data_IF_140377683690
#
_entry.id   IF_140377683690
#
_cell.length_a   1.000
_cell.length_b   1.000
_cell.length_c   1.000
_cell.angle_alpha   90.00
_cell.angle_beta   90.00
_cell.angle_gamma   90.00
#
_symmetry.space_group_name_H-M   'P 1'
#
loop_
_entity.id
_entity.type
_entity.pdbx_description
1 polymer ?
#
# COMPACT_ATOMS: atom_id res chain seq x y z
N UNK A 1 -12.62 -9.46 19.36
CA UNK A 1 -12.70 -8.67 18.32
C UNK A 1 -12.11 -8.31 18.09
N UNK A 2 -11.80 -8.26 16.46
CA UNK A 2 -10.75 -7.59 15.68
C UNK A 2 -10.94 -6.47 15.26
N UNK A 3 -10.37 -5.50 15.43
CA UNK A 3 -10.31 -4.05 14.45
C UNK A 3 -8.80 -3.72 13.88
N UNK A 4 -9.52 -3.32 12.53
CA UNK A 4 -7.81 -3.05 12.01
C UNK A 4 -8.05 -1.98 11.24
N UNK A 5 -6.97 -1.33 11.15
CA UNK A 5 -6.59 0.19 10.04
C UNK A 5 -5.49 0.05 8.89
N UNK A 6 -5.79 -0.18 8.04
CA UNK A 6 -4.54 -0.05 7.27
C UNK A 6 -4.59 1.22 6.14
N UNK A 7 -3.37 1.72 6.73
CA UNK A 7 -3.06 2.63 5.36
C UNK A 7 -1.92 2.86 4.59
N UNK A 8 -2.50 3.23 3.78
CA UNK A 8 -1.50 3.32 2.16
C UNK A 8 -0.91 4.37 1.44
N UNK A 9 0.25 4.59 2.05
CA UNK A 9 0.59 5.72 1.08
C UNK A 9 1.27 5.55 -0.32
N UNK A 10 0.62 6.91 -0.75
CA UNK A 10 0.99 7.05 -2.65
C UNK A 10 2.06 8.44 -2.45
N UNK A 11 2.76 8.27 -4.03
CA UNK A 11 3.03 9.47 -4.11
C UNK A 11 2.98 10.07 -5.13
N UNK A 12 1.91 11.02 -5.37
CA UNK A 12 1.26 11.76 -6.09
C UNK A 12 0.07 11.28 -6.91
N UNK A 13 -0.37 12.05 -7.54
CA UNK A 13 -1.47 11.33 -8.56
C UNK A 13 -1.28 9.94 -9.63
N UNK A 14 0.28 9.85 -9.69
CA UNK A 14 0.51 8.62 -10.52
C UNK A 14 0.36 7.33 -9.96
N UNK A 15 0.60 6.79 -8.78
CA UNK A 15 0.15 5.98 -7.82
C UNK A 15 -0.93 6.08 -6.77
N UNK A 16 -1.54 6.99 -7.16
CA UNK A 16 -3.33 7.23 -6.54
C UNK A 16 -3.91 5.84 -6.78
N UNK A 17 -3.96 5.53 -8.25
CA UNK A 17 -4.44 4.00 -8.51
C UNK A 17 -4.53 3.02 -8.09
N UNK A 18 -3.20 2.75 -7.93
CA UNK A 18 -2.63 1.22 -6.64
C UNK A 18 -3.12 1.57 -5.72
N UNK A 19 -3.01 2.52 -4.85
CA UNK A 19 -3.37 3.06 -3.27
C UNK A 19 -5.12 2.67 -2.89
N UNK A 20 -5.94 3.45 -4.18
CA UNK A 20 -7.19 2.79 -3.77
C UNK A 20 -7.56 1.62 -5.07
N UNK A 21 -6.80 1.02 -5.36
CA UNK A 21 -6.76 -0.92 -5.58
C UNK A 21 -6.77 -1.45 -4.51
N UNK A 22 -5.76 -0.99 -3.68
CA UNK A 22 -5.37 -2.11 -2.64
C UNK A 22 -6.35 -1.85 -1.52
N UNK A 23 -6.95 -0.71 -1.15
CA UNK A 23 -7.89 -0.40 -0.21
C UNK A 23 -8.94 -0.83 -0.30
N UNK A 24 -9.85 -0.69 -1.58
CA UNK A 24 -11.01 -1.10 -1.99
C UNK A 24 -10.72 -2.97 -2.23
N UNK A 25 -9.94 -3.25 -2.83
CA UNK A 25 -9.88 -4.27 -2.64
C UNK A 25 -10.08 -5.67 -1.71
N UNK A 26 -9.37 -5.01 -0.61
CA UNK A 26 -9.25 -5.44 0.66
C UNK A 26 -10.37 -5.25 1.66
N UNK A 27 -11.11 -4.29 1.30
CA UNK A 27 -12.54 -4.03 2.22
C UNK A 27 -13.34 -4.64 0.95
N UNK A 28 -13.52 -4.81 -0.07
CA UNK A 28 -14.69 -5.83 -0.76
C UNK A 28 -14.64 -7.00 -0.38
N UNK A 29 -13.22 -7.47 0.07
CA UNK A 29 -13.07 -8.75 0.13
C UNK A 29 -13.35 -9.41 1.94
N UNK A 30 -12.93 -8.28 3.08
CA UNK A 30 -13.59 -8.49 3.91
C UNK A 30 -15.04 -8.54 3.95
N UNK A 31 -15.51 -7.63 3.26
CA UNK A 31 -17.48 -7.82 2.98
C UNK A 31 -17.53 -8.66 2.51
N UNK A 32 -17.12 -9.59 1.86
CA UNK A 32 -18.03 -10.88 1.58
C UNK A 32 -17.00 -11.90 2.28
N UNK A 33 -16.10 -11.71 3.25
CA UNK A 33 -16.23 -12.70 4.37
C UNK A 33 -17.15 -12.35 5.57
N UNK A 34 -18.18 -11.36 5.61
CA UNK A 34 -19.04 -10.90 6.49
C UNK A 34 -18.97 -10.12 7.50
N UNK A 35 -17.36 -9.26 7.06
CA UNK A 35 -16.50 -8.14 8.26
C UNK A 35 -17.54 -6.83 7.60
N UNK A 36 -17.43 -6.34 8.95
CA UNK A 36 -17.88 -4.32 8.32
C UNK A 36 -16.73 -4.10 7.59
N UNK A 37 -16.52 -3.14 6.64
CA UNK A 37 -15.47 -2.74 5.86
C UNK A 37 -15.53 -1.34 5.68
N UNK A 38 -14.80 -1.01 5.27
CA UNK A 38 -14.71 0.76 5.36
C UNK A 38 -13.44 1.43 4.43
N UNK A 39 -13.20 1.84 3.11
CA UNK A 39 -12.55 2.25 2.15
C UNK A 39 -12.69 3.61 1.79
N UNK A 40 -11.11 4.46 2.43
CA UNK A 40 -11.68 6.11 2.27
C UNK A 40 -9.89 6.42 1.55
N UNK A 41 -10.34 7.96 0.69
CA UNK A 41 -9.37 8.22 0.48
C UNK A 41 -9.62 9.62 0.50
N UNK A 42 -7.93 9.82 1.42
CA UNK A 42 -7.54 11.62 0.95
C UNK A 42 -7.08 12.08 -0.07
N UNK A 43 -8.53 12.95 -0.13
CA UNK A 43 -8.49 13.69 -1.58
C UNK A 43 -7.63 15.02 -1.67
N UNK A 44 -6.48 14.16 -2.72
CA UNK A 44 -5.73 16.58 -2.50
C UNK A 44 -5.92 16.81 -3.73
N UNK A 45 -7.43 17.39 -3.67
CA UNK A 45 -7.75 18.69 -4.90
C UNK A 45 -6.65 19.63 -5.42
N UNK A 46 -5.39 19.50 -5.39
CA UNK A 46 -4.44 20.29 -6.29
C UNK A 46 -3.45 19.64 -7.61
N UNK A 47 -3.71 20.18 -8.94
CA UNK A 47 -3.37 19.73 -9.91
C UNK A 47 -1.81 19.78 -9.86
N UNK A 48 -1.38 20.58 -8.88
CA UNK A 48 0.49 20.75 -9.34
C UNK A 48 0.92 19.60 -7.62
N UNK A 49 0.02 18.74 -7.22
CA UNK A 49 0.64 17.86 -6.60
C UNK A 49 1.11 16.60 -7.37
N UNK A 50 2.43 16.04 -8.54
CA UNK A 50 3.10 15.12 -8.72
C UNK A 50 4.07 14.32 -8.15
N UNK A 51 3.90 15.39 -6.96
CA UNK A 51 5.33 14.70 -5.50
C UNK A 51 4.68 14.63 -4.30
N UNK A 52 2.98 14.92 -4.18
CA UNK A 52 2.73 15.49 -2.59
C UNK A 52 2.59 13.76 -2.11
N UNK A 53 2.62 13.77 -0.73
CA UNK A 53 1.79 12.23 -0.55
C UNK A 53 0.54 12.11 -0.51
N UNK A 54 -0.16 11.26 -1.06
CA UNK A 54 -1.67 11.25 -0.50
C UNK A 54 -1.52 9.71 0.26
N UNK A 55 -3.16 9.54 0.78
CA UNK A 55 -3.25 8.60 1.80
C UNK A 55 -4.32 7.57 1.29
N UNK A 56 -4.41 6.89 1.17
CA UNK A 56 -5.76 5.68 1.38
C UNK A 56 -5.63 4.96 2.85
N UNK A 57 -7.22 4.83 2.83
CA UNK A 57 -7.51 4.10 4.57
C UNK A 57 -8.49 2.97 4.14
N UNK A 58 -7.88 2.02 4.59
CA UNK A 58 -9.13 0.53 4.81
C UNK A 58 -9.46 0.35 6.60
N UNK A 59 -10.30 0.09 6.81
CA UNK A 59 -11.15 -0.13 8.13
C UNK A 59 -11.49 -1.47 7.84
N UNK A 60 -11.04 -2.64 8.50
CA UNK A 60 -12.01 -3.91 8.76
C UNK A 60 -12.41 -4.23 10.30
N UNK A 61 -13.76 -4.94 10.81
CA UNK A 61 -13.87 -4.89 11.85
C UNK A 61 -14.98 -5.82 11.55
N UNK A 62 -14.91 -7.26 13.20
CA UNK A 62 -15.94 -8.30 13.03
C UNK A 62 -17.52 -7.86 13.32
N UNK A 63 -17.16 -6.22 14.26
CA UNK A 63 -17.90 -5.84 14.59
C UNK A 63 -19.07 -4.23 13.53
N UNK A 64 -19.87 -3.43 13.70
CA UNK A 64 -20.40 -2.33 13.35
C UNK A 64 -19.51 -1.15 13.20
N UNK A 65 -18.85 -0.34 12.47
CA UNK A 65 -17.89 0.37 12.38
C UNK A 65 -18.89 1.64 13.00
N UNK A 66 -18.88 2.17 14.35
CA UNK A 66 -19.61 3.04 14.83
C UNK A 66 -19.09 4.59 14.10
N UNK A 67 -17.99 4.17 14.18
CA UNK A 67 -17.57 6.04 13.35
C UNK A 67 -17.22 6.07 12.12
N UNK A 68 -18.04 6.06 11.13
CA UNK A 68 -18.09 6.11 9.68
C UNK A 68 -17.47 7.27 8.81
N UNK A 69 -17.93 8.62 9.80
CA UNK A 69 -17.37 9.67 9.70
C UNK A 69 -15.99 10.50 9.66
N UNK A 70 -15.30 9.50 10.36
CA UNK A 70 -13.81 9.76 10.71
C UNK A 70 -13.12 9.54 9.02
N UNK A 71 -12.24 10.75 8.79
CA UNK A 71 -11.71 10.81 7.73
C UNK A 71 -10.13 10.10 7.36
N UNK A 72 -9.67 9.96 8.31
CA UNK A 72 -8.34 9.52 8.76
C UNK A 72 -8.37 8.21 9.55
N UNK A 73 -6.94 7.61 9.52
CA UNK A 73 -6.81 6.50 10.49
C UNK A 73 -5.92 6.99 11.62
N UNK A 74 -6.15 6.72 12.73
CA UNK A 74 -5.41 7.46 14.10
C UNK A 74 -4.22 6.44 14.45
N UNK A 75 -4.91 5.12 14.58
CA UNK A 75 -4.08 3.94 14.52
C UNK A 75 -3.67 2.77 13.92
N UNK A 76 -2.72 3.23 13.10
CA UNK A 76 -3.38 2.05 12.05
C UNK A 76 -2.04 1.08 12.04
N UNK A 77 -2.52 -0.15 12.27
CA UNK A 77 -2.19 -1.15 12.46
C UNK A 77 -1.20 -1.80 11.36
N UNK A 78 -1.30 -1.58 10.18
CA UNK A 78 -0.80 -2.30 8.63
C UNK A 78 -0.87 -0.61 8.01
N UNK A 79 0.58 -0.24 7.62
CA UNK A 79 1.15 0.97 6.72
C UNK A 79 2.03 -0.16 5.46
N UNK A 80 1.13 0.64 4.50
CA UNK A 80 2.04 0.20 3.20
C UNK A 80 2.36 1.56 2.21
N UNK A 81 3.73 1.40 1.75
CA UNK A 81 4.44 2.53 1.22
C UNK A 81 4.55 1.78 -0.25
N UNK A 82 3.29 2.68 -1.35
CA UNK A 82 3.79 2.36 -2.32
C UNK A 82 4.62 2.53 -3.21
N UNK A 83 5.63 3.34 -2.69
CA UNK A 83 7.22 3.62 -3.28
C UNK A 83 8.22 3.94 -2.29
N UNK A 84 9.42 3.14 -1.76
CA UNK A 84 9.90 2.82 -1.29
C UNK A 84 10.95 4.19 -0.63
N UNK A 85 10.58 5.47 -1.55
CA UNK A 85 11.87 6.14 -1.13
C UNK A 85 10.98 6.96 -0.33
N UNK A 86 9.42 6.89 0.05
CA UNK A 86 8.42 7.49 0.87
C UNK A 86 9.34 7.37 2.54
N UNK A 87 10.21 5.82 2.82
CA UNK A 87 10.77 5.56 4.06
C UNK A 87 11.44 7.12 4.44
N UNK A 88 11.82 8.14 3.95
CA UNK A 88 12.49 9.55 4.61
C UNK A 88 11.77 10.57 3.98
N UNK A 89 11.41 11.22 4.83
CA UNK A 89 11.13 12.40 5.27
C UNK A 89 9.30 12.45 5.23
N UNK A 90 8.97 11.21 6.20
CA UNK A 90 7.22 11.56 6.11
C UNK A 90 7.12 10.74 7.25
N UNK A 91 6.11 10.89 7.95
CA UNK A 91 5.93 10.39 9.51
C UNK A 91 4.60 9.73 9.24
N UNK A 92 5.27 8.17 8.11
CA UNK A 92 3.91 7.56 8.15
C UNK A 92 3.56 6.29 9.04
N UNK A 93 4.08 6.16 9.90
CA UNK A 93 3.70 5.34 11.45
C UNK A 93 3.11 6.26 12.49
N UNK A 94 3.03 7.55 12.35
CA UNK A 94 2.30 8.61 13.35
C UNK A 94 0.78 7.40 13.90
N UNK A 95 0.75 7.37 15.27
CA UNK A 95 -0.17 6.61 15.72
C UNK A 95 -0.46 5.46 15.67
N UNK A 96 0.78 4.80 14.96
CA UNK A 96 0.72 2.74 14.86
C UNK A 96 1.04 2.34 16.11
N UNK A 97 -0.06 1.58 16.58
CA UNK A 97 0.54 1.20 18.05
C UNK A 97 1.88 -0.13 17.48
N UNK A 98 2.32 -0.67 19.32
CA UNK A 98 2.88 -1.98 19.07
C UNK A 98 2.19 -3.41 18.35
N UNK A 99 3.33 -3.96 17.32
CA UNK A 99 2.69 -4.78 17.15
C UNK A 99 2.25 -4.39 15.31
N UNK A 100 2.59 -3.30 14.88
CA UNK A 100 2.24 -2.98 13.67
C UNK A 100 2.96 -3.63 12.41
N UNK A 101 2.32 -3.70 11.42
CA UNK A 101 2.61 -4.08 10.21
C UNK A 101 3.40 -3.00 8.88
N UNK A 102 4.63 -3.16 8.31
CA UNK A 102 4.77 -2.01 7.53
C UNK A 102 4.98 -2.98 6.44
N UNK A 103 4.98 -2.56 5.60
CA UNK A 103 5.17 -2.97 4.01
C UNK A 103 5.63 -2.09 3.49
N UNK A 104 6.71 -1.90 2.51
CA UNK A 104 7.35 -1.28 1.46
C UNK A 104 7.63 -1.77 -0.31
N UNK A 105 7.02 -1.20 -1.02
CA UNK A 105 7.48 -1.58 -2.03
C UNK A 105 9.07 -1.19 -2.58
N UNK A 106 9.78 -1.98 -2.63
CA UNK A 106 11.46 -1.55 -3.22
C UNK A 106 12.36 -3.01 -3.43
N UNK A 107 13.39 -2.82 -3.93
CA UNK A 107 14.00 -4.02 -4.23
C UNK A 107 15.18 -4.48 -3.19
N UNK A 108 15.06 -3.46 -2.43
CA UNK A 108 16.15 -3.37 -1.36
C UNK A 108 15.74 -4.83 -0.36
N UNK A 109 16.19 -5.51 0.50
CA UNK A 109 15.93 -6.38 1.89
C UNK A 109 15.63 -5.63 2.75
N UNK A 110 14.45 -5.91 3.76
CA UNK A 110 13.77 -5.90 4.89
C UNK A 110 15.09 -5.40 5.95
N UNK A 111 16.53 -5.94 5.83
CA UNK A 111 17.34 -5.57 6.89
C UNK A 111 18.49 -4.01 6.46
N UNK A 112 18.23 -4.03 5.24
CA UNK A 112 19.04 -2.82 4.18
C UNK A 112 17.68 -1.81 4.95
N UNK A 113 16.49 -1.59 5.07
CA UNK A 113 15.46 -0.47 4.70
C UNK A 113 14.92 -0.76 6.16
N UNK A 114 15.46 -1.39 7.09
CA UNK A 114 14.80 -0.91 9.01
C UNK A 114 16.03 -0.10 8.96
N UNK A 115 16.98 0.10 8.79
CA UNK A 115 17.79 1.29 8.93
C UNK A 115 17.26 2.75 9.08
N UNK A 116 16.48 3.02 7.87
CA UNK A 116 15.74 4.48 7.33
C UNK A 116 14.15 3.76 8.02
N UNK A 117 13.78 3.14 8.60
CA UNK A 117 12.51 3.46 9.21
C UNK A 117 12.27 3.77 10.83
N UNK A 118 11.76 5.00 10.81
CA UNK A 118 11.52 5.66 12.07
C UNK A 118 10.87 4.44 13.31
N UNK A 119 10.71 4.71 14.03
CA UNK A 119 9.70 4.09 15.30
C UNK A 119 10.17 2.25 15.09
N UNK A 120 11.20 1.56 14.13
CA UNK A 120 10.76 0.79 13.75
C UNK A 120 10.99 -0.50 14.86
N UNK A 121 10.91 -0.04 16.48
CA UNK A 121 10.72 -1.10 17.61
C UNK A 121 8.60 -0.91 17.70
N UNK A 122 7.88 -0.08 16.96
CA UNK A 122 6.75 -0.61 17.05
C UNK A 122 6.10 -1.80 16.54
N UNK A 123 7.36 -2.02 15.35
CA UNK A 123 6.84 -2.99 14.56
C UNK A 123 6.98 -4.89 15.01
N UNK A 124 5.89 -5.06 14.49
CA UNK A 124 6.61 -6.59 14.44
C UNK A 124 7.20 -7.67 13.35
N UNK A 125 6.87 -6.71 11.99
CA UNK A 125 7.56 -7.09 10.78
C UNK A 125 7.31 -6.07 9.75
N UNK A 126 8.75 -6.14 9.23
CA UNK A 126 8.90 -5.30 8.25
C UNK A 126 8.55 -6.11 6.78
N UNK A 127 7.77 -5.83 5.91
CA UNK A 127 7.91 -6.86 4.49
C UNK A 127 8.38 -5.81 3.67
N UNK A 128 9.07 -6.43 2.74
CA UNK A 128 9.95 -5.66 1.44
C UNK A 128 9.17 -6.70 0.22
N UNK A 129 8.56 -6.31 -0.70
CA UNK A 129 8.40 -6.64 -1.86
C UNK A 129 8.73 -5.58 -3.21
N UNK A 130 9.29 -6.35 -4.20
CA UNK A 130 9.52 -5.78 -5.35
C UNK A 130 7.99 -5.60 -6.36
N UNK A 131 7.52 -5.10 -6.03
CA UNK A 131 6.05 -4.71 -6.56
C UNK A 131 6.09 -4.61 -8.03
N UNK A 132 7.28 -3.41 -8.34
CA UNK A 132 7.83 -2.99 -9.92
C UNK A 132 8.00 -4.39 -11.03
N UNK A 133 9.13 -4.77 -10.67
CA UNK A 133 9.70 -5.82 -10.83
C UNK A 133 8.58 -7.37 -11.06
N UNK A 134 7.87 -7.89 -10.30
CA UNK A 134 6.84 -8.78 -10.20
C UNK A 134 5.22 -8.48 -11.03
N UNK A 135 5.31 -7.18 -10.93
CA UNK A 135 3.95 -6.69 -12.22
C UNK A 135 4.93 -6.25 -13.33
N UNK A 136 6.20 -6.73 -14.18
CA UNK A 136 6.58 -6.19 -15.40
C UNK A 136 6.49 -5.05 -15.75
N UNK A 137 6.87 -4.04 -14.68
CA UNK A 137 6.52 -2.39 -14.44
C UNK A 137 7.85 -1.87 -15.51
N UNK A 138 7.33 -1.70 -16.73
CA UNK A 138 8.15 -0.73 -17.31
C UNK A 138 8.31 0.64 -17.10
N UNK A 139 9.53 0.71 -16.45
CA UNK A 139 9.94 2.16 -15.71
C UNK A 139 9.59 3.45 -16.77
N UNK A 140 8.78 3.31 -17.98
CA UNK A 140 8.99 4.38 -18.93
C UNK A 140 7.37 5.47 -18.49
N UNK A 141 6.75 4.93 -17.86
CA UNK A 141 5.43 5.39 -17.52
C UNK A 141 6.20 6.61 -16.32
N UNK A 142 7.19 6.34 -15.29
CA UNK A 142 7.25 7.02 -13.90
C UNK A 142 8.42 7.50 -14.21
N UNK A 143 9.08 7.55 -16.10
CA UNK A 143 10.54 8.19 -15.99
C UNK A 143 9.88 9.37 -17.23
N UNK A 144 8.65 9.08 -17.65
CA UNK A 144 8.18 9.94 -18.59
C UNK A 144 6.98 11.14 -17.79
N UNK A 145 6.89 10.89 -16.35
CA UNK A 145 6.14 11.74 -15.85
C UNK A 145 6.96 12.54 -14.72
N UNK A 146 8.16 12.08 -14.50
CA UNK A 146 9.31 12.98 -14.02
C UNK A 146 9.89 13.78 -14.78
N UNK A 147 10.43 13.12 -16.00
CA UNK A 147 10.86 14.66 -16.97
C UNK A 147 9.55 15.46 -17.37
N UNK A 148 9.03 15.22 -17.16
CA UNK A 148 7.50 16.06 -17.81
C UNK A 148 7.70 15.99 -19.27
N UNK A 149 8.39 15.29 -20.37
CA UNK A 149 8.01 14.81 -21.73
C UNK A 149 7.36 14.88 -22.11
N UNK A 150 6.20 13.75 -21.24
CA UNK A 150 5.04 13.37 -21.67
C UNK A 150 3.43 14.42 -21.91
N UNK A 151 4.26 15.62 -21.44
CA UNK A 151 3.05 16.45 -21.34
C UNK A 151 3.08 17.63 -22.59
N UNK A 152 4.21 17.25 -23.31
CA UNK A 152 4.83 18.20 -24.23
C UNK A 152 4.96 17.49 -26.04
N UNK A 153 4.43 15.97 -25.69
CA UNK A 153 4.57 15.19 -27.35
C UNK A 153 3.31 14.63 -27.38
N UNK A 154 3.04 14.65 -29.03
CA UNK A 154 1.63 13.97 -28.78
C UNK A 154 1.99 12.46 -28.94
N UNK A 155 3.26 12.06 -28.91
CA UNK A 155 3.59 10.65 -29.09
C UNK A 155 3.58 10.13 -27.66
N UNK A 156 4.29 10.90 -27.16
CA UNK A 156 3.51 10.65 -25.67
C UNK A 156 2.65 9.90 -24.89
N UNK A 157 1.35 11.65 -25.51
CA UNK A 157 -0.07 11.20 -25.04
C UNK A 157 -0.20 9.74 -25.97
N UNK A 158 -0.13 9.41 -27.40
CA UNK A 158 -0.29 8.53 -27.49
C UNK A 158 -0.14 6.81 -27.09
N UNK A 159 1.16 6.98 -26.91
CA UNK A 159 1.97 5.99 -25.94
C UNK A 159 1.37 5.53 -24.38
N UNK A 160 0.56 6.90 -23.79
CA UNK A 160 0.00 7.00 -22.44
C UNK A 160 -1.18 6.24 -22.31
N UNK A 161 -1.97 6.32 -23.69
CA UNK A 161 -3.09 5.96 -24.27
C UNK A 161 -3.15 4.20 -24.62
N UNK A 162 -1.66 3.88 -24.96
CA UNK A 162 -1.27 2.10 -24.92
C UNK A 162 -1.08 1.72 -23.75
N UNK A 163 -0.28 2.13 -22.95
CA UNK A 163 -0.20 1.56 -21.59
C UNK A 163 -1.02 1.33 -20.81
N UNK A 164 -0.73 0.05 -20.20
CA UNK A 164 -1.83 -0.52 -19.44
C UNK A 164 -1.01 -0.14 -18.42
N UNK A 165 -1.34 0.61 -17.14
CA UNK A 165 -1.12 0.73 -15.93
C UNK A 165 -0.75 -0.06 -15.08
N UNK A 166 0.90 -0.50 -14.84
CA UNK A 166 1.29 -1.56 -13.89
C UNK A 166 0.14 -1.55 -13.28
N UNK A 167 -0.11 -2.32 -12.66
CA UNK A 167 -0.78 -3.10 -11.55
C UNK A 167 0.21 -3.68 -10.32
N UNK A 168 0.90 -2.62 -9.99
CA UNK A 168 1.77 -2.99 -8.48
C UNK A 168 1.03 -3.02 -7.58
N UNK A 169 -0.16 -2.78 -7.55
CA UNK A 169 -1.15 -3.28 -6.68
C UNK A 169 -1.43 -4.04 -6.01
N UNK A 170 -1.57 -5.21 -7.06
CA UNK A 170 -1.13 -6.99 -7.09
C UNK A 170 -0.56 -7.49 -5.97
N UNK A 171 0.77 -7.40 -6.13
CA UNK A 171 1.77 -7.87 -5.24
C UNK A 171 2.01 -6.92 -3.73
N UNK A 172 1.32 -5.54 -3.49
CA UNK A 172 1.02 -5.25 -2.28
C UNK A 172 -0.13 -5.86 -1.42
N UNK A 173 -0.75 -5.99 -2.33
CA UNK A 173 -1.89 -6.27 -1.64
C UNK A 173 -1.63 -8.27 -1.24
N UNK A 174 -1.30 -8.70 -1.92
CA UNK A 174 -0.40 -10.22 -1.80
C UNK A 174 0.45 -9.63 -0.23
N UNK A 175 1.30 -9.20 -0.30
CA UNK A 175 2.16 -9.20 0.91
C UNK A 175 1.18 -8.87 2.26
N UNK A 176 0.29 -7.78 2.01
CA UNK A 176 -0.70 -7.35 3.50
C UNK A 176 -1.16 -8.40 3.19
N UNK A 177 -2.30 -9.13 2.89
CA UNK A 177 -3.25 -10.51 3.09
C UNK A 177 -2.18 -11.64 3.81
N UNK A 178 -0.83 -11.74 2.97
CA UNK A 178 -0.27 -13.27 3.35
C UNK A 178 0.46 -12.88 4.53
N UNK A 179 0.91 -11.52 5.42
CA UNK A 179 1.06 -11.50 6.47
C UNK A 179 0.33 -11.15 7.11
N UNK A 180 -0.50 -10.49 7.30
CA UNK A 180 -1.43 -9.95 8.10
C UNK A 180 -2.92 -10.58 8.19
N UNK A 181 -3.10 -11.74 7.62
CA UNK A 181 -4.13 -11.99 7.63
C UNK A 181 -5.65 -11.28 7.64
N UNK A 182 -5.54 -9.80 7.23
CA UNK A 182 -7.25 -8.77 7.17
C UNK A 182 -8.41 -9.28 6.22
N UNK A 183 -7.87 -10.30 5.30
CA UNK A 183 -8.71 -11.12 4.83
C UNK A 183 -8.02 -12.48 4.04
N UNK A 184 -8.99 -13.40 3.53
CA UNK A 184 -8.78 -14.84 3.13
C UNK A 184 -8.27 -14.41 1.85
N UNK A 185 -7.01 -15.70 1.26
CA UNK A 185 -6.55 -15.43 -0.21
C UNK A 185 -7.80 -15.75 -1.05
N UNK A 186 -8.28 -16.77 -0.38
CA UNK A 186 -9.49 -17.24 -1.67
C UNK A 186 -10.47 -16.17 -1.93
N UNK A 187 -10.80 -15.40 -1.12
CA UNK A 187 -11.47 -14.25 -1.30
C UNK A 187 -11.50 -13.31 -2.21
N UNK A 188 -9.75 -13.08 -2.03
CA UNK A 188 -9.60 -11.81 -2.75
C UNK A 188 -8.77 -11.62 -4.08
N UNK A 189 -8.12 -13.41 -3.83
CA UNK A 189 -7.90 -13.68 -5.22
C UNK A 189 -8.58 -13.82 -6.44
N UNK A 190 -10.27 -13.72 -6.54
CA UNK A 190 -10.85 -13.80 -7.56
C UNK A 190 -10.73 -12.09 -7.79
N UNK A 191 -10.46 -10.81 -7.06
CA UNK A 191 -10.31 -9.67 -7.54
C UNK A 191 -9.79 -9.53 -8.41
N UNK A 192 -8.25 -10.12 -8.17
CA UNK A 192 -6.57 -9.43 -8.83
C UNK A 192 -7.07 -9.24 -10.43
N UNK A 193 -6.66 -7.93 -10.56
CA UNK A 193 -6.53 -7.75 -12.41
C UNK A 193 -4.98 -9.08 -12.67
N UNK A 194 -3.93 -8.34 -11.92
CA UNK A 194 -2.92 -9.15 -12.11
C UNK A 194 -2.80 -10.14 -11.82
N UNK A 195 -3.13 -11.45 -11.88
CA UNK A 195 -3.12 -12.78 -10.65
C UNK A 195 -1.84 -13.06 -10.80
N UNK A 196 -0.77 -13.17 -12.06
CA UNK A 196 0.04 -13.74 -12.15
C UNK A 196 1.22 -12.62 -11.29
N UNK A 197 1.18 -11.36 -10.86
CA UNK A 197 1.94 -10.78 -10.40
C UNK A 197 1.20 -11.24 -8.48
N UNK A 198 0.54 -11.46 -8.35
CA UNK A 198 0.30 -11.70 -6.88
C UNK A 198 0.37 -12.84 -6.62
N UNK A 199 0.61 -13.98 -7.30
CA UNK A 199 1.06 -15.46 -6.98
C UNK A 199 2.48 -15.12 -7.01
N UNK A 200 3.30 -14.87 -7.90
CA UNK A 200 4.89 -14.41 -7.54
C UNK A 200 5.07 -13.43 -6.51
N UNK A 201 4.28 -12.44 -5.96
CA UNK A 201 4.63 -11.70 -4.59
C UNK A 201 4.09 -12.58 -3.55
N UNK A 202 3.25 -14.08 -3.66
CA UNK A 202 3.00 -14.44 -2.43
C UNK A 202 4.34 -15.30 -1.77
N UNK A 203 5.18 -15.76 -3.15
CA UNK A 203 6.34 -16.54 -3.01
C UNK A 203 7.95 -15.70 -2.83
N UNK A 204 7.68 -14.78 -3.41
CA UNK A 204 8.86 -13.60 -3.37
C UNK A 204 8.94 -12.76 -2.22
N UNK A 205 8.12 -12.95 -1.18
CA UNK A 205 8.07 -11.76 -0.33
C UNK A 205 9.32 -11.73 0.76
N UNK A 206 10.23 -10.68 1.27
CA UNK A 206 11.16 -10.99 2.01
C UNK A 206 10.67 -10.67 3.35
N UNK A 207 10.17 -10.98 4.26
CA UNK A 207 9.84 -10.84 5.53
C UNK A 207 11.06 -10.70 7.03
N UNK A 208 11.15 -9.23 7.60
CA UNK A 208 11.88 -9.49 8.67
C UNK A 208 10.73 -9.17 9.77
N UNK A 209 10.81 -10.13 10.77
CA UNK A 209 10.58 -10.46 11.64
C UNK A 209 10.66 -9.84 12.88
N UNK A 210 10.05 -8.51 13.89
CA UNK A 210 10.59 -7.84 14.69
C UNK A 210 10.31 -8.41 16.03
N UNK A 211 10.65 -7.63 17.40
CA UNK A 211 9.93 -7.41 18.72
C UNK A 211 9.50 -6.52 19.10
N UNK A 212 8.30 -6.33 18.48
CA UNK A 212 7.33 -4.86 19.35
C UNK A 212 8.05 -4.61 20.50
N UNK A 213 8.56 -3.32 21.01
CA UNK A 213 8.52 -3.34 22.73
C UNK A 213 6.89 -2.64 22.90
N UNK A 214 6.76 -3.20 24.31
CA UNK A 214 5.40 -2.71 24.80
C UNK A 214 5.83 -1.53 25.05
N UNK A 215 4.44 -0.72 24.54
CA UNK A 215 4.77 0.50 25.19
C UNK A 215 4.95 1.25 27.09
N UNK A 216 5.58 1.47 27.17
CA UNK A 216 5.87 2.04 28.58
C UNK A 216 4.41 2.79 28.65
N UNK A 217 3.88 2.49 29.39
CA UNK A 217 2.38 3.45 30.12
C UNK A 217 3.38 4.55 30.57
#
# INVERSE_FOLDING_TARGET
>A
MSYTELTVWTRGIIMDKEGRDIVNSIAASARIEGKYAQAMENYVDNPDRTNAPTRKYCRVSDTILENELTYENEHPNIVVLVEGTMVKGWDYMRGMPPGGTLVINTHYTPDYMIRFVPGAERLKQLVCVDAAKLADHKWLYYRLGQLGLDRLSTEGAAERSKAVAPDIAAPLIAAVVKTTGICKLETITPMIANKKAFEMALNELHILPLNPVAATA
#
